data_IF_957121055902
#
_entry.id   IF_957121055902
#
_cell.length_a   1.000
_cell.length_b   1.000
_cell.length_c   1.000
_cell.angle_alpha   90.00
_cell.angle_beta   90.00
_cell.angle_gamma   90.00
#
_symmetry.space_group_name_H-M   'P 1'
#
loop_
_entity.id
_entity.type
_entity.pdbx_description
1 polymer ?
#
# COMPACT_ATOMS: atom_id res chain seq x y z
N UNK A 1 11.87 -8.58 -4.61
CA UNK A 1 11.21 -7.61 -5.31
C UNK A 1 9.70 -7.78 -4.59
N UNK A 2 8.30 -7.37 -4.86
CA UNK A 2 7.05 -7.12 -4.84
C UNK A 2 6.60 -6.35 -6.19
N UNK A 3 5.99 -7.26 -7.01
CA UNK A 3 4.91 -6.95 -7.67
C UNK A 3 3.69 -5.85 -7.15
N UNK A 4 3.55 -4.68 -7.65
CA UNK A 4 3.03 -3.90 -7.38
C UNK A 4 1.69 -3.38 -8.14
N UNK A 5 0.83 -3.63 -9.11
CA UNK A 5 0.05 -3.58 -10.25
C UNK A 5 -1.20 -2.38 -9.47
N UNK A 6 -0.78 -1.38 -10.52
CA UNK A 6 -1.88 0.38 -9.82
C UNK A 6 -3.15 0.55 -11.58
N UNK A 7 -3.84 0.86 -11.05
CA UNK A 7 -5.25 1.28 -12.37
C UNK A 7 -4.71 2.67 -12.35
N UNK A 8 -4.10 3.52 -11.02
CA UNK A 8 -3.66 5.03 -12.06
C UNK A 8 -4.80 5.57 -10.89
N UNK A 9 -4.47 6.45 -10.20
CA UNK A 9 -6.01 7.11 -9.84
C UNK A 9 -5.93 8.92 -10.19
N UNK A 10 -4.58 9.62 -10.65
CA UNK A 10 -4.37 10.55 -11.20
C UNK A 10 -4.42 10.33 -12.62
N UNK A 11 -5.68 11.15 -13.19
CA UNK A 11 -5.62 11.86 -14.53
C UNK A 11 -4.85 12.83 -14.97
N UNK A 12 -4.35 13.88 -14.12
CA UNK A 12 -3.45 14.89 -14.86
C UNK A 12 -2.43 14.18 -14.98
N UNK A 13 -1.77 13.02 -14.07
CA UNK A 13 -0.64 12.53 -14.12
C UNK A 13 -0.46 11.23 -15.95
N UNK A 14 -1.83 10.94 -16.05
CA UNK A 14 -1.89 10.37 -17.65
C UNK A 14 -1.77 10.97 -18.60
N UNK A 15 -2.58 12.14 -18.24
CA UNK A 15 -2.81 13.35 -19.80
C UNK A 15 -1.55 13.80 -19.98
N UNK A 16 -0.62 14.33 -18.80
CA UNK A 16 0.40 15.13 -18.95
C UNK A 16 1.57 13.91 -19.81
N UNK A 17 1.38 13.22 -19.85
CA UNK A 17 2.54 11.91 -20.38
C UNK A 17 2.19 11.22 -21.35
N UNK A 18 0.52 11.73 -22.00
CA UNK A 18 0.24 11.71 -22.86
C UNK A 18 -0.69 10.12 -23.47
N UNK A 19 -0.86 9.56 -21.47
CA UNK A 19 -1.50 8.01 -21.78
C UNK A 19 -2.63 8.17 -22.09
N UNK A 20 -3.63 7.22 -22.18
CA UNK A 20 -4.89 7.34 -22.20
C UNK A 20 -5.48 7.26 -20.47
N UNK A 21 -6.84 8.09 -20.61
CA UNK A 21 -7.31 8.14 -19.02
C UNK A 21 -8.89 7.21 -19.26
N UNK A 22 -9.59 6.63 -18.42
CA UNK A 22 -11.16 6.25 -18.72
C UNK A 22 -11.11 7.09 -17.34
N UNK A 23 -12.39 7.73 -17.06
CA UNK A 23 -13.05 8.20 -15.77
C UNK A 23 -13.25 7.19 -15.24
N UNK A 24 -14.02 5.84 -15.82
CA UNK A 24 -14.47 4.85 -14.90
C UNK A 24 -13.45 3.78 -13.91
N UNK A 25 -13.38 4.04 -13.16
CA UNK A 25 -12.93 3.17 -12.07
C UNK A 25 -12.63 1.72 -12.57
N UNK A 26 -13.93 0.84 -12.58
CA UNK A 26 -14.04 -0.23 -12.54
C UNK A 26 -13.54 -0.92 -14.16
N UNK A 27 -13.55 -0.23 -15.05
CA UNK A 27 -12.88 -0.42 -15.88
C UNK A 27 -11.22 -0.15 -15.93
N UNK A 28 -10.72 0.75 -15.19
CA UNK A 28 -9.16 0.69 -15.24
C UNK A 28 -8.95 -0.46 -14.12
N UNK A 29 -9.40 -1.22 -13.27
CA UNK A 29 -9.36 -2.49 -12.22
C UNK A 29 -9.18 -3.43 -13.46
N UNK A 30 -10.01 -3.47 -14.17
CA UNK A 30 -10.77 -4.92 -15.28
C UNK A 30 -9.40 -4.90 -16.22
N UNK A 31 -8.95 -3.42 -16.72
CA UNK A 31 -7.66 -3.66 -17.22
C UNK A 31 -6.25 -3.69 -16.59
N UNK A 32 -5.91 -2.97 -15.67
CA UNK A 32 -5.46 -3.59 -14.40
C UNK A 32 -5.03 -5.07 -14.60
N UNK A 33 -6.18 -5.50 -14.08
CA UNK A 33 -6.25 -6.95 -13.95
C UNK A 33 -6.36 -7.72 -15.23
N UNK A 34 -6.37 -7.71 -16.00
CA UNK A 34 -6.29 -8.08 -17.21
C UNK A 34 -4.51 -8.07 -17.81
N UNK A 35 -3.83 -6.94 -17.87
CA UNK A 35 -2.56 -6.66 -17.93
C UNK A 35 -1.38 -7.65 -16.82
N UNK A 36 -2.43 -7.62 -15.08
CA UNK A 36 -1.64 -8.65 -14.74
C UNK A 36 -1.80 -10.08 -15.09
N UNK A 37 -3.07 -10.86 -15.94
CA UNK A 37 -3.12 -12.11 -16.03
C UNK A 37 -2.18 -12.32 -17.44
N UNK A 38 -1.81 -11.29 -18.12
CA UNK A 38 -1.14 -11.19 -18.97
C UNK A 38 0.70 -11.50 -18.78
N UNK A 39 0.97 -10.65 -17.63
CA UNK A 39 2.31 -10.86 -17.41
C UNK A 39 2.70 -12.10 -16.10
N UNK A 40 1.61 -12.26 -15.56
CA UNK A 40 2.27 -13.95 -15.41
C UNK A 40 1.97 -14.82 -16.13
N UNK A 41 1.41 -14.82 -17.00
CA UNK A 41 1.54 -15.71 -17.96
C UNK A 41 2.16 -15.89 -19.07
N UNK A 42 3.52 -14.52 -18.91
CA UNK A 42 4.51 -14.40 -19.65
C UNK A 42 6.03 -15.00 -18.87
N UNK A 43 5.47 -14.60 -17.67
CA UNK A 43 6.46 -15.50 -16.17
C UNK A 43 6.80 -16.38 -16.03
N UNK A 44 5.58 -17.54 -16.35
CA UNK A 44 5.84 -18.69 -16.15
C UNK A 44 5.69 -19.68 -17.62
N UNK A 45 5.78 -18.67 -18.67
CA UNK A 45 5.70 -18.95 -20.06
C UNK A 45 7.15 -19.70 -20.22
N UNK A 46 7.43 -21.03 -20.48
CA UNK A 46 8.56 -21.62 -21.31
C UNK A 46 8.44 -21.32 -22.56
N UNK A 47 7.71 -21.31 -23.79
CA UNK A 47 7.20 -20.66 -24.76
C UNK A 47 6.94 -19.57 -25.40
N UNK A 48 6.47 -18.98 -26.20
CA UNK A 48 6.50 -17.82 -26.75
C UNK A 48 4.95 -17.50 -26.35
N UNK A 49 4.04 -16.52 -26.01
CA UNK A 49 2.71 -16.70 -25.44
C UNK A 49 1.92 -15.52 -26.36
N UNK A 50 0.84 -16.34 -26.91
CA UNK A 50 -0.24 -15.45 -27.71
C UNK A 50 -1.20 -15.58 -26.77
N UNK A 51 -1.92 -14.10 -26.75
CA UNK A 51 -2.83 -13.02 -25.51
C UNK A 51 -3.50 -12.63 -26.74
N UNK A 52 -4.88 -12.80 -26.82
CA UNK A 52 -5.87 -11.86 -27.10
C UNK A 52 -7.46 -11.48 -25.81
N UNK A 53 -6.49 -10.46 -25.26
CA UNK A 53 -7.85 -10.04 -24.44
C UNK A 53 -8.46 -8.40 -24.65
N UNK A 54 -9.22 -7.78 -24.16
CA UNK A 54 -10.26 -7.19 -24.57
C UNK A 54 -9.36 -5.84 -24.46
N UNK A 55 -8.43 -5.74 -23.65
CA UNK A 55 -7.58 -4.04 -23.18
C UNK A 55 -5.78 -4.49 -23.72
N UNK A 56 -5.57 -5.68 -23.58
CA UNK A 56 -4.29 -6.51 -24.42
C UNK A 56 -3.86 -7.48 -25.37
N UNK A 57 -3.14 -7.52 -26.02
CA UNK A 57 -3.07 -8.16 -27.40
C UNK A 57 -1.30 -8.58 -26.96
N UNK A 58 -1.42 -9.80 -27.06
CA UNK A 58 0.27 -9.98 -27.56
C UNK A 58 0.23 -10.93 -28.51
N UNK A 59 1.26 -11.52 -29.37
CA UNK A 59 1.23 -12.50 -30.38
C UNK A 59 2.98 -12.69 -30.38
N UNK A 60 3.11 -14.22 -30.09
CA UNK A 60 4.35 -14.83 -29.76
C UNK A 60 5.22 -13.97 -28.90
N UNK A 61 4.96 -13.25 -28.14
CA UNK A 61 5.80 -12.40 -27.06
C UNK A 61 6.58 -13.51 -26.34
N UNK A 62 7.75 -12.97 -26.05
CA UNK A 62 8.66 -13.59 -25.17
C UNK A 62 9.39 -12.53 -24.27
N UNK A 63 9.46 -13.33 -22.79
CA UNK A 63 9.57 -12.81 -21.94
C UNK A 63 11.07 -13.12 -21.15
N UNK A 64 12.28 -12.71 -21.25
CA UNK A 64 13.51 -13.26 -21.04
C UNK A 64 14.77 -11.77 -20.33
N UNK A 65 15.33 -12.36 -19.43
CA UNK A 65 14.94 -13.60 -18.24
C UNK A 65 14.07 -13.50 -17.23
N UNK A 66 13.57 -14.64 -16.78
CA UNK A 66 12.60 -14.94 -16.07
C UNK A 66 13.15 -14.35 -14.82
N UNK A 67 11.69 -14.24 -13.53
CA UNK A 67 12.02 -14.64 -12.82
C UNK A 67 12.87 -14.88 -11.80
N UNK A 68 13.71 -14.60 -10.79
CA UNK A 68 14.02 -15.32 -10.22
C UNK A 68 13.63 -15.62 -9.14
N UNK A 69 11.99 -15.11 -8.45
CA UNK A 69 11.35 -15.16 -7.16
C UNK A 69 10.38 -16.11 -7.89
N UNK A 70 10.04 -17.13 -7.30
CA UNK A 70 9.53 -18.27 -7.81
C UNK A 70 7.97 -18.59 -6.99
N UNK A 71 7.12 -18.79 -7.42
CA UNK A 71 6.52 -19.16 -8.87
C UNK A 71 7.30 -17.36 -9.97
N UNK A 72 6.96 -16.65 -8.85
CA UNK A 72 6.88 -15.26 -9.22
C UNK A 72 7.02 -14.43 -8.26
N UNK A 73 7.50 -12.87 -8.86
CA UNK A 73 7.63 -11.80 -7.14
C UNK A 73 5.94 -11.58 -6.12
N UNK A 74 6.59 -11.87 -5.06
CA UNK A 74 4.88 -11.45 -4.83
C UNK A 74 4.15 -10.57 -5.41
N UNK A 75 2.38 -10.73 -5.59
CA UNK A 75 1.46 -9.63 -6.02
C UNK A 75 1.19 -9.23 -4.71
N UNK A 76 0.84 -7.63 -4.80
CA UNK A 76 0.36 -7.14 -3.94
C UNK A 76 -0.57 -5.67 -4.29
N UNK A 77 -1.86 -5.79 -4.10
CA UNK A 77 -2.83 -4.82 -3.83
C UNK A 77 -3.09 -4.21 -3.05
N UNK A 78 -3.40 -2.54 -3.68
CA UNK A 78 -3.53 -1.90 -2.27
C UNK A 78 -5.27 -1.11 -2.99
N UNK A 79 -5.74 -0.27 -2.28
CA UNK A 79 -7.59 0.20 -1.92
C UNK A 79 -8.10 -1.10 -1.65
N UNK A 80 -9.67 -0.49 -1.47
CA UNK A 80 -10.62 -1.02 -0.81
C UNK A 80 -11.90 -1.00 -2.01
N UNK A 81 -11.69 -0.84 -3.45
CA UNK A 81 -12.37 -1.16 -4.24
C UNK A 81 -13.20 -2.75 -4.40
N UNK A 82 -14.29 -3.01 -3.78
CA UNK A 82 -14.69 -4.46 -4.39
C UNK A 82 -14.04 -5.35 -5.40
N UNK A 83 -14.07 -5.06 -6.74
CA UNK A 83 -13.30 -5.57 -7.47
C UNK A 83 -11.86 -5.56 -7.94
N UNK A 84 -11.09 -4.55 -7.14
CA UNK A 84 -9.81 -5.09 -6.73
C UNK A 84 -9.41 -5.91 -5.40
N UNK A 85 -10.46 -6.13 -4.11
CA UNK A 85 -10.29 -7.06 -3.35
C UNK A 85 -10.80 -8.24 -3.85
N UNK A 86 -11.37 -8.16 -4.88
CA UNK A 86 -11.74 -9.75 -5.67
C UNK A 86 -10.28 -10.39 -6.49
N UNK A 87 -9.57 -9.28 -7.54
CA UNK A 87 -8.25 -9.63 -7.71
C UNK A 87 -7.42 -9.81 -6.63
N UNK A 88 -7.34 -9.26 -5.41
CA UNK A 88 -5.97 -9.39 -4.12
C UNK A 88 -6.73 -10.85 -4.30
N UNK A 89 -8.12 -11.25 -3.94
CA UNK A 89 -8.49 -12.62 -3.41
C UNK A 89 -7.71 -13.87 -4.22
N UNK A 90 -7.96 -13.36 -5.87
CA UNK A 90 -7.75 -14.06 -6.57
C UNK A 90 -5.62 -14.76 -6.77
N UNK A 91 -5.25 -13.53 -7.04
CA UNK A 91 -3.88 -13.49 -7.27
C UNK A 91 -2.94 -13.01 -6.56
N UNK A 92 -3.29 -12.47 -5.29
CA UNK A 92 -2.06 -11.19 -4.74
C UNK A 92 -2.02 -12.01 -2.91
N UNK A 93 -0.79 -11.88 -2.65
CA UNK A 93 0.31 -12.29 -1.50
C UNK A 93 0.31 -11.38 -0.34
N UNK A 94 -0.34 -9.98 -0.70
CA UNK A 94 -0.50 -9.06 -0.53
C UNK A 94 -1.75 -7.83 -0.40
N UNK A 95 -1.89 -7.28 0.86
CA UNK A 95 -3.04 -6.00 0.80
C UNK A 95 -2.56 -5.14 1.42
N UNK A 96 -2.36 -3.78 0.81
CA UNK A 96 -2.29 -2.44 1.46
C UNK A 96 -2.97 -1.68 1.29
N UNK A 97 -3.37 -1.34 2.95
CA UNK A 97 -4.47 0.18 2.68
C UNK A 97 -3.53 1.13 3.13
N UNK A 98 -4.29 2.75 2.50
CA UNK A 98 -4.20 3.26 3.11
C UNK A 98 -4.18 4.15 4.37
N UNK A 99 -3.80 5.01 5.04
CA UNK A 99 -3.61 5.41 6.13
C UNK A 99 -5.43 5.95 6.73
N UNK A 100 -6.39 4.34 7.65
CA UNK A 100 -7.29 5.19 7.86
C UNK A 100 -7.87 4.66 9.49
N UNK A 101 -8.67 5.15 9.83
CA UNK A 101 -9.11 5.13 11.05
C UNK A 101 -9.18 3.30 11.50
N UNK A 102 -8.78 2.73 13.02
CA UNK A 102 -9.25 1.14 13.33
C UNK A 102 -10.64 1.01 13.02
N UNK A 103 -11.74 1.79 13.00
CA UNK A 103 -13.44 1.45 12.68
C UNK A 103 -13.03 1.30 10.72
N UNK A 104 -12.50 2.04 10.27
CA UNK A 104 -12.74 1.89 8.71
C UNK A 104 -11.95 0.48 8.25
N UNK A 105 -10.28 0.23 9.15
CA UNK A 105 -9.78 -0.80 8.77
C UNK A 105 -10.29 -1.99 9.25
N UNK A 106 -11.07 -2.05 9.80
CA UNK A 106 -11.61 -3.24 10.49
C UNK A 106 -12.70 -3.47 9.30
N UNK A 107 -13.66 -2.42 8.50
CA UNK A 107 -14.56 -2.88 7.81
C UNK A 107 -13.71 -3.46 6.22
N UNK A 108 -12.87 -2.46 5.91
CA UNK A 108 -11.74 -3.16 5.08
C UNK A 108 -11.14 -4.31 4.79
N UNK A 109 -11.18 -4.21 5.98
CA UNK A 109 -10.53 -6.50 6.26
C UNK A 109 -11.47 -6.72 6.21
N UNK A 110 -12.42 -6.86 6.59
CA UNK A 110 -13.66 -7.86 6.76
C UNK A 110 -14.58 -7.91 5.58
N UNK A 111 -14.57 -7.08 4.23
CA UNK A 111 -14.06 -6.78 3.25
C UNK A 111 -13.36 -7.63 2.16
N UNK A 112 -12.40 -7.81 1.98
CA UNK A 112 -11.21 -8.60 1.55
C UNK A 112 -11.40 -10.24 2.08
N UNK A 113 -11.84 -10.34 3.44
CA UNK A 113 -11.94 -11.43 3.85
C UNK A 113 -13.44 -12.26 3.16
N UNK A 114 -14.49 -11.35 2.83
CA UNK A 114 -15.35 -11.58 2.12
C UNK A 114 -15.35 -12.02 0.71
N UNK A 115 -14.25 -11.44 -0.05
CA UNK A 115 -13.65 -11.65 -1.51
C UNK A 115 -13.02 -12.92 -1.38
N UNK A 116 -11.94 -12.96 -0.58
CA UNK A 116 -11.78 -14.30 -0.31
C UNK A 116 -12.42 -15.27 -0.06
N UNK A 117 -13.32 -15.53 0.76
CA UNK A 117 -14.41 -16.82 1.11
C UNK A 117 -15.36 -16.69 -0.18
N UNK A 118 -15.36 -15.71 -1.34
CA UNK A 118 -15.93 -15.90 -2.83
C UNK A 118 -15.47 -16.74 -3.53
N UNK A 119 -13.46 -16.83 -3.30
CA UNK A 119 -12.66 -18.05 -4.31
C UNK A 119 -12.59 -18.47 -3.01
N UNK A 120 -12.98 -19.13 -2.18
CA UNK A 120 -12.84 -20.49 -1.30
C UNK A 120 -10.93 -20.10 -0.76
N UNK A 121 -10.60 -18.97 -0.45
CA UNK A 121 -8.93 -18.42 0.07
C UNK A 121 -9.23 -18.07 1.35
N UNK A 122 -8.29 -19.00 1.74
CA UNK A 122 -8.22 -18.04 3.45
C UNK A 122 -7.31 -16.64 3.63
N UNK A 123 -8.19 -15.52 4.23
CA UNK A 123 -7.85 -14.47 4.46
C UNK A 123 -6.02 -14.52 5.09
N UNK A 124 -6.19 -15.33 5.68
CA UNK A 124 -4.96 -15.14 6.86
C UNK A 124 -3.49 -15.51 5.69
N UNK A 125 -3.60 -16.13 4.00
CA UNK A 125 -2.79 -16.04 3.27
C UNK A 125 -2.24 -15.09 2.56
N UNK A 126 -3.19 -13.89 2.97
CA UNK A 126 -2.93 -12.22 2.20
C UNK A 126 -2.09 -11.88 3.60
N UNK A 127 -0.93 -10.89 3.38
CA UNK A 127 -0.04 -9.94 4.21
C UNK A 127 -0.92 -9.08 4.14
N UNK A 128 -1.24 -7.98 5.20
CA UNK A 128 -1.52 -6.54 5.58
C UNK A 128 -0.58 -6.17 5.93
N UNK A 129 -0.91 -4.91 4.83
CA UNK A 129 0.15 -4.07 5.10
C UNK A 129 -0.25 -2.56 5.23
N UNK A 130 0.43 -1.25 5.99
CA UNK A 130 -0.22 0.08 5.61
C UNK A 130 0.35 0.57 5.72
N UNK A 131 0.33 1.28 4.53
CA UNK A 131 1.20 2.92 4.77
C UNK A 131 0.93 3.94 4.81
N UNK A 132 2.22 4.79 5.65
CA UNK A 132 1.81 5.78 6.85
C UNK A 132 2.62 7.21 6.87
N UNK A 133 2.09 8.25 7.49
CA UNK A 133 2.80 9.48 7.44
C UNK A 133 3.69 9.42 9.01
N UNK A 134 4.48 9.32 9.30
CA UNK A 134 4.99 9.58 10.66
C UNK A 134 5.84 10.77 10.79
N UNK A 135 6.13 11.01 11.84
CA UNK A 135 7.09 12.48 12.72
C UNK A 135 6.98 11.60 14.20
N UNK A 136 8.52 11.25 14.17
CA UNK A 136 8.79 11.25 15.73
C UNK A 136 10.12 12.21 16.47
N UNK A 137 9.96 12.01 17.78
CA UNK A 137 10.60 12.96 18.82
C UNK A 137 10.49 12.76 19.64
N UNK A 138 11.96 13.00 20.66
CA UNK A 138 12.22 13.09 21.93
C UNK A 138 10.87 13.27 23.06
N UNK A 139 9.96 14.30 22.92
CA UNK A 139 9.36 14.89 23.57
C UNK A 139 8.24 15.56 22.42
N UNK A 140 7.25 15.65 23.18
CA UNK A 140 5.88 16.55 22.26
C UNK A 140 5.87 18.07 21.38
N UNK A 141 6.98 18.74 22.34
CA UNK A 141 7.22 20.16 22.30
C UNK A 141 8.16 20.15 20.86
N UNK A 142 9.09 18.92 20.61
CA UNK A 142 9.84 19.14 19.41
C UNK A 142 8.73 18.39 18.22
N UNK A 143 7.97 17.55 18.86
CA UNK A 143 6.67 16.70 17.53
C UNK A 143 6.32 18.35 17.20
N UNK A 144 5.62 19.05 17.95
CA UNK A 144 5.27 19.99 17.40
C UNK A 144 5.87 21.12 16.95
N UNK A 145 6.74 21.47 17.04
CA UNK A 145 7.94 22.60 16.48
C UNK A 145 8.12 21.60 15.16
N UNK A 146 8.89 20.69 15.31
CA UNK A 146 8.66 19.83 13.75
C UNK A 146 7.87 19.98 12.88
N UNK A 147 6.50 19.62 13.22
CA UNK A 147 5.30 19.69 12.48
C UNK A 147 5.11 21.38 11.89
N UNK A 148 4.98 22.21 12.78
CA UNK A 148 4.82 23.39 12.44
C UNK A 148 5.64 23.65 11.20
N UNK A 149 6.80 23.80 11.17
CA UNK A 149 8.06 23.93 10.51
C UNK A 149 7.89 23.14 8.80
N UNK A 150 7.46 22.03 9.03
CA UNK A 150 6.86 21.22 7.75
C UNK A 150 5.50 22.08 7.02
N UNK A 151 4.79 22.44 7.82
CA UNK A 151 3.74 22.79 7.50
C UNK A 151 3.08 23.98 7.07
N UNK A 152 4.61 25.17 7.42
CA UNK A 152 4.12 26.53 7.94
C UNK A 152 2.85 27.32 8.57
N UNK A 153 3.25 26.36 9.71
CA UNK A 153 1.68 27.11 10.83
C UNK A 153 2.94 27.79 11.93
N UNK A 154 2.12 28.81 11.98
CA UNK A 154 2.91 30.01 13.20
C UNK A 154 3.19 28.90 14.58
N UNK A 155 3.91 29.53 15.66
CA UNK A 155 4.06 28.79 16.94
C UNK A 155 3.32 28.68 18.03
N UNK A 156 2.86 29.83 17.55
CA UNK A 156 1.15 29.49 18.54
C UNK A 156 0.01 28.39 18.05
N UNK A 157 0.04 28.13 16.80
CA UNK A 157 -0.80 27.01 16.49
C UNK A 157 -0.52 25.23 17.09
N UNK A 158 -1.10 24.56 17.20
CA UNK A 158 -0.82 23.48 17.41
C UNK A 158 -1.32 22.24 16.20
N UNK A 159 -0.79 21.23 16.52
CA UNK A 159 -1.00 19.83 15.21
C UNK A 159 -2.97 19.77 15.46
N UNK A 160 -3.50 19.66 14.44
CA UNK A 160 -4.86 20.14 14.67
C UNK A 160 -5.68 18.65 15.13
N UNK A 161 -6.47 18.53 15.98
CA UNK A 161 -6.76 17.54 15.94
C UNK A 161 -7.99 16.58 15.22
N UNK A 162 -8.34 17.24 14.05
CA UNK A 162 -8.40 16.87 12.96
C UNK A 162 -7.75 16.07 11.55
N UNK A 163 -6.31 16.18 12.48
CA UNK A 163 -5.09 15.29 12.14
C UNK A 163 -5.56 13.39 11.78
N UNK A 164 -5.45 12.76 10.37
CA UNK A 164 -5.84 11.64 10.27
C UNK A 164 -5.15 10.70 11.61
N UNK A 165 -6.18 10.17 12.23
CA UNK A 165 -5.71 9.41 13.24
C UNK A 165 -4.79 7.70 12.90
N UNK A 166 -4.57 7.90 11.89
CA UNK A 166 -3.52 6.83 11.29
C UNK A 166 -2.33 7.47 11.31
N UNK A 167 -1.98 8.60 11.26
CA UNK A 167 -0.77 8.97 11.25
C UNK A 167 0.17 8.64 12.86
N UNK A 168 1.34 8.37 12.28
CA UNK A 168 2.02 8.07 13.58
C UNK A 168 3.07 9.14 13.76
N UNK A 169 1.87 10.28 14.45
CA UNK A 169 3.12 11.73 15.03
C UNK A 169 3.07 11.84 16.56
N UNK A 170 3.84 12.04 17.26
CA UNK A 170 4.48 11.82 18.41
C UNK A 170 5.78 11.26 19.04
N UNK A 171 5.48 11.11 20.16
CA UNK A 171 7.09 10.81 21.40
C UNK A 171 7.06 9.15 21.12
N UNK A 172 8.21 8.05 21.20
CA UNK A 172 8.28 6.76 20.16
C UNK A 172 7.11 5.93 21.28
N UNK A 173 6.98 6.37 22.16
CA UNK A 173 6.03 5.21 23.16
C UNK A 173 4.45 5.73 22.66
N UNK A 174 3.92 7.29 21.88
CA UNK A 174 2.79 7.20 21.89
C UNK A 174 2.79 6.74 20.26
N UNK A 175 4.01 6.67 19.28
CA UNK A 175 3.49 5.76 17.94
C UNK A 175 3.97 4.49 18.21
N UNK A 176 4.92 3.73 19.04
CA UNK A 176 4.51 2.51 19.50
C UNK A 176 3.30 2.05 19.75
N UNK A 177 2.52 2.83 21.30
CA UNK A 177 0.90 2.50 21.14
C UNK A 177 0.08 2.67 19.84
N UNK A 178 0.66 3.72 18.62
CA UNK A 178 -0.51 3.41 17.87
C UNK A 178 -0.18 2.28 16.69
N UNK A 179 1.28 1.77 16.32
CA UNK A 179 1.71 0.47 15.74
C UNK A 179 1.31 -0.44 16.32
N UNK A 180 1.16 -1.09 17.36
CA UNK A 180 0.35 -1.85 18.66
C UNK A 180 -0.74 -2.22 18.20
N UNK A 181 -1.61 -0.81 18.48
CA UNK A 181 -3.15 -1.13 17.99
C UNK A 181 -3.26 -1.29 16.19
N UNK A 182 -2.72 -1.45 15.60
CA UNK A 182 -2.86 -1.74 14.13
C UNK A 182 -1.99 -2.62 14.29
N UNK A 183 -1.03 -3.29 14.96
CA UNK A 183 -0.28 -5.22 14.55
C UNK A 183 -1.67 -5.36 15.12
N UNK A 184 -2.52 -5.27 16.82
CA UNK A 184 -3.47 -6.00 17.13
C UNK A 184 -4.99 -6.17 15.63
N UNK A 185 -5.20 -5.12 15.34
CA UNK A 185 -5.81 -5.04 13.94
C UNK A 185 -5.47 -5.98 12.81
N UNK A 186 -4.18 -6.86 13.16
CA UNK A 186 -4.28 -7.57 11.63
C UNK A 186 -3.06 -7.08 10.61
N UNK A 187 -2.47 -5.98 11.07
CA UNK A 187 -1.51 -5.35 10.27
C UNK A 187 -0.18 -5.87 10.21
N UNK A 188 0.47 -6.53 9.65
CA UNK A 188 2.26 -7.22 9.96
C UNK A 188 3.07 -6.46 9.21
N UNK A 189 2.76 -5.30 8.05
CA UNK A 189 3.58 -4.60 7.54
C UNK A 189 3.97 -3.17 7.47
N UNK A 190 4.47 -2.38 7.83
CA UNK A 190 4.49 -1.15 8.10
C UNK A 190 4.96 -0.84 6.50
N UNK A 191 4.70 0.79 5.81
CA UNK A 191 5.50 1.44 4.56
C UNK A 191 5.60 3.19 5.38
N UNK A 192 6.40 3.28 5.68
CA UNK A 192 7.02 4.68 6.78
C UNK A 192 7.43 5.80 5.91
N UNK A 193 6.49 6.76 5.60
CA UNK A 193 6.41 7.98 4.97
C UNK A 193 6.95 9.06 6.16
N UNK A 194 8.73 9.21 6.71
CA UNK A 194 8.90 10.48 7.31
C UNK A 194 8.74 11.46 6.30
N UNK A 195 8.10 12.20 7.28
CA UNK A 195 7.28 13.37 6.82
C UNK A 195 8.88 14.33 7.07
N UNK A 196 9.25 14.46 7.81
CA UNK A 196 10.47 15.50 8.36
C UNK A 196 11.54 15.06 7.35
N UNK A 197 11.85 14.02 6.21
CA UNK A 197 12.71 14.03 5.35
C UNK A 197 13.45 15.44 4.64
N UNK A 198 14.50 16.08 4.55
CA UNK A 198 15.87 14.78 4.58
C UNK A 198 16.13 14.43 6.13
N UNK A 199 15.61 14.86 6.79
CA UNK A 199 16.34 14.41 8.45
C UNK A 199 16.42 13.55 8.84
N UNK A 200 17.49 13.06 8.85
CA UNK A 200 17.78 11.73 9.53
C UNK A 200 17.08 11.09 11.19
N UNK A 201 17.21 12.81 12.08
CA UNK A 201 16.28 12.25 13.67
C UNK A 201 15.75 11.10 14.12
N UNK A 202 14.48 11.18 13.11
CA UNK A 202 13.16 11.09 12.88
C UNK A 202 13.68 9.60 12.89
N UNK A 203 14.07 9.27 12.01
CA UNK A 203 14.44 7.66 11.61
C UNK A 203 15.46 7.02 12.32
N UNK A 204 16.07 7.47 12.89
CA UNK A 204 17.03 7.45 14.03
C UNK A 204 16.35 7.10 15.12
N UNK A 205 15.48 7.75 15.93
CA UNK A 205 14.98 7.66 16.89
C UNK A 205 13.80 6.73 16.70
N UNK A 206 13.40 6.49 15.92
CA UNK A 206 12.45 5.04 15.38
C UNK A 206 12.92 3.91 15.34
N UNK A 207 14.27 3.75 14.91
CA UNK A 207 15.17 2.56 14.65
C UNK A 207 15.49 2.36 15.86
N UNK A 208 15.89 3.10 16.54
CA UNK A 208 16.28 2.79 17.99
C UNK A 208 15.53 2.25 19.11
N UNK A 209 14.51 3.09 19.43
CA UNK A 209 13.58 2.78 20.27
C UNK A 209 12.44 2.70 20.01
N UNK A 210 12.04 2.50 18.72
CA UNK A 210 10.15 2.12 18.52
C UNK A 210 10.69 0.77 17.94
N UNK A 211 11.77 0.53 16.98
CA UNK A 211 11.34 -0.20 16.14
C UNK A 211 11.73 -1.95 16.32
N UNK A 212 12.83 -1.97 17.65
CA UNK A 212 13.09 -3.80 18.06
C UNK A 212 12.10 -3.56 19.28
N UNK A 213 10.73 -2.80 19.40
CA UNK A 213 10.08 -3.35 20.51
C UNK A 213 8.75 -4.57 19.63
N UNK A 214 9.42 -4.08 18.60
CA UNK A 214 8.06 -5.19 17.83
C UNK A 214 8.79 -6.40 16.76
N UNK A 215 10.20 -6.91 17.78
CA UNK A 215 10.69 -7.75 16.73
C UNK A 215 10.91 -9.23 18.17
#
# INVERSE_FOLDING_TARGET
>A
LIYYPDMGNQQREHVSYGLPWNPDQAERIAQMVEGLELVLKLWDASEPVTFAGRYYQASEAVCRPLTVQRPHPPIWFGEAHPDTLAACARYGQGWHSTPVSLPVLAQRLGALQQACRAVGRSAGDIQKAMATQILVAEDRETVRRRYQQIYGLAETEDIPDSLNPAWLIGTPDEVEGKIRAYVEAGIGHFLLWFIDAPREEGLRLFADEVAPRFR
#
